data_IF_868805097790
#
_entry.id   IF_868805097790
#
_cell.length_a   1.000
_cell.length_b   1.000
_cell.length_c   1.000
_cell.angle_alpha   90.00
_cell.angle_beta   90.00
_cell.angle_gamma   90.00
#
_symmetry.space_group_name_H-M   'P 1'
#
loop_
_entity.id
_entity.type
_entity.pdbx_description
1 polymer ?
#
# COMPACT_ATOMS: atom_id res chain seq x y z
N UNK A 1 -35.08 4.44 -1.33
CA UNK A 1 -33.71 4.44 -0.29
C UNK A 1 -33.00 3.87 -1.32
N UNK A 2 -31.50 4.82 -0.89
CA UNK A 2 -30.43 4.90 -2.14
C UNK A 2 -29.48 3.67 -1.49
N UNK A 3 -30.10 2.76 -1.13
CA UNK A 3 -29.31 1.53 0.19
C UNK A 3 -29.35 0.57 -1.24
N UNK A 4 -27.51 -0.40 -0.85
CA UNK A 4 -27.84 -1.25 -1.71
C UNK A 4 -27.18 -2.43 -1.12
N UNK A 5 -27.49 -3.81 -1.82
CA UNK A 5 -26.54 -4.96 -1.09
C UNK A 5 -25.28 -4.51 -2.06
N UNK A 6 -24.40 -5.39 -1.47
CA UNK A 6 -23.25 -5.70 -1.82
C UNK A 6 -22.53 -6.96 -1.94
N UNK A 7 -21.71 -7.36 -3.02
CA UNK A 7 -21.25 -8.77 -3.03
C UNK A 7 -19.71 -8.45 -3.56
N UNK A 8 -18.54 -8.96 -2.62
CA UNK A 8 -17.55 -9.00 -2.64
C UNK A 8 -16.33 -10.42 -3.00
N UNK A 9 -15.88 -10.30 -4.42
CA UNK A 9 -14.88 -11.34 -4.32
C UNK A 9 -13.32 -10.43 -4.30
N UNK A 10 -12.64 -10.75 -3.55
CA UNK A 10 -10.77 -10.06 -3.77
C UNK A 10 -10.42 -11.36 -3.60
N UNK A 11 -9.18 -11.05 -4.46
CA UNK A 11 -7.82 -11.92 -4.50
C UNK A 11 -6.62 -10.88 -4.05
N UNK A 12 -6.14 -11.54 -3.42
CA UNK A 12 -4.68 -11.04 -2.66
C UNK A 12 -3.56 -11.66 -3.61
N UNK A 13 -2.46 -10.53 -3.35
CA UNK A 13 -0.94 -10.90 -4.81
C UNK A 13 -0.47 -12.35 -4.19
N UNK A 14 -0.90 -12.94 -2.83
CA UNK A 14 -0.30 -13.81 -1.78
C UNK A 14 -1.41 -15.17 -2.17
N UNK A 15 -2.07 -15.03 -3.16
CA UNK A 15 -3.34 -16.03 -3.50
C UNK A 15 -3.91 -16.41 -2.55
N UNK A 16 -4.61 -15.66 -2.02
CA UNK A 16 -5.60 -15.66 -1.05
C UNK A 16 -7.15 -15.39 -1.66
N UNK A 17 -8.19 -15.79 -1.56
CA UNK A 17 -9.44 -14.88 -1.71
C UNK A 17 -10.13 -15.15 -0.42
N UNK A 18 -11.02 -13.85 -0.81
CA UNK A 18 -11.91 -14.00 0.14
C UNK A 18 -12.96 -12.94 -0.27
N UNK A 19 -14.65 -13.84 -0.20
CA UNK A 19 -15.45 -13.40 -0.41
C UNK A 19 -16.20 -11.92 0.64
N UNK A 20 -16.98 -11.37 0.16
CA UNK A 20 -17.74 -10.39 1.54
C UNK A 20 -18.95 -9.85 0.84
N UNK A 21 -19.89 -10.02 1.91
CA UNK A 21 -20.93 -9.47 2.07
C UNK A 21 -21.19 -7.84 2.79
N UNK A 22 -22.47 -7.26 1.98
CA UNK A 22 -22.93 -6.18 3.18
C UNK A 22 -23.97 -5.13 2.62
N UNK A 23 -23.45 -4.41 3.12
CA UNK A 23 -24.74 -3.34 2.61
C UNK A 23 -23.83 -1.48 2.42
N UNK A 24 -24.48 -0.82 1.57
CA UNK A 24 -23.79 0.35 1.22
C UNK A 24 -25.10 1.26 1.25
N UNK A 25 -24.76 2.99 1.44
CA UNK A 25 -26.00 4.08 0.77
C UNK A 25 -24.98 5.02 0.39
N UNK A 26 -25.36 5.73 -0.48
CA UNK A 26 -25.20 6.41 -1.54
C UNK A 26 -25.88 7.81 -0.97
N UNK A 27 -25.04 8.58 0.05
CA UNK A 27 -25.13 10.37 0.02
C UNK A 27 -24.94 11.13 -0.54
N UNK A 28 -26.38 11.98 -0.83
CA UNK A 28 -25.87 13.58 -1.78
C UNK A 28 -25.84 12.91 -3.18
N UNK A 29 -25.94 12.01 -3.72
CA UNK A 29 -25.98 11.25 -5.14
C UNK A 29 -24.36 11.29 -5.38
N UNK A 30 -23.55 11.13 -4.76
CA UNK A 30 -22.37 10.51 -4.88
C UNK A 30 -21.37 10.03 -3.66
N UNK A 31 -21.72 10.08 -2.46
CA UNK A 31 -20.92 9.87 -1.02
C UNK A 31 -21.13 8.44 -0.90
N UNK A 32 -20.66 7.44 -1.05
CA UNK A 32 -20.68 6.03 -0.99
C UNK A 32 -20.42 5.93 0.26
N UNK A 33 -21.16 5.19 1.05
CA UNK A 33 -20.74 4.84 2.20
C UNK A 33 -20.84 3.25 2.95
N UNK A 34 -19.85 2.50 2.66
CA UNK A 34 -20.24 0.90 3.00
C UNK A 34 -20.02 0.23 4.46
N UNK A 35 -20.56 -0.51 5.00
CA UNK A 35 -19.96 -1.65 5.80
C UNK A 35 -20.39 -3.03 5.47
N UNK A 36 -18.74 -4.01 5.01
CA UNK A 36 -19.14 -4.87 4.34
C UNK A 36 -18.37 -6.19 5.40
N UNK A 37 -18.56 -7.00 5.76
CA UNK A 37 -17.97 -8.53 5.90
C UNK A 37 -17.46 -8.97 4.81
N UNK A 38 -15.68 -9.06 5.02
CA UNK A 38 -15.21 -10.05 4.87
C UNK A 38 -13.73 -10.29 5.02
N UNK A 39 -13.85 -11.71 4.61
CA UNK A 39 -12.35 -12.43 5.33
C UNK A 39 -12.60 -12.73 6.89
N UNK A 40 -13.74 -12.35 7.59
CA UNK A 40 -14.00 -12.67 8.96
C UNK A 40 -13.60 -11.04 9.76
N UNK A 41 -13.87 -10.33 8.66
CA UNK A 41 -13.50 -8.83 9.39
C UNK A 41 -14.41 -8.07 8.77
N UNK A 42 -15.25 -6.86 10.19
CA UNK A 42 -16.23 -6.00 9.25
C UNK A 42 -15.21 -4.67 9.20
N UNK A 43 -15.57 -4.20 7.40
CA UNK A 43 -14.95 -3.12 7.15
C UNK A 43 -15.95 -1.87 6.75
N UNK A 44 -15.46 -0.69 6.26
CA UNK A 44 -15.91 0.10 5.91
C UNK A 44 -15.31 0.94 5.15
N UNK A 45 -16.07 1.04 4.18
CA UNK A 45 -15.81 1.72 2.95
C UNK A 45 -16.21 3.55 2.83
N UNK A 46 -15.44 3.98 2.71
CA UNK A 46 -15.75 5.68 2.44
C UNK A 46 -15.37 6.20 0.61
N UNK A 47 -15.83 6.16 -0.15
CA UNK A 47 -16.10 6.10 -1.23
C UNK A 47 -16.56 7.44 -1.78
N UNK A 48 -16.11 8.06 -3.04
CA UNK A 48 -16.97 8.68 -4.17
C UNK A 48 -16.81 8.64 -5.18
N UNK A 49 -18.28 8.34 -5.83
CA UNK A 49 -18.87 7.87 -7.15
C UNK A 49 -18.57 8.88 -8.06
N UNK A 50 -17.99 8.73 -8.85
CA UNK A 50 -17.85 9.61 -10.03
C UNK A 50 -18.85 10.32 -11.01
N UNK A 51 -18.99 11.21 -11.49
CA UNK A 51 -19.90 12.12 -11.62
C UNK A 51 -20.58 11.55 -12.79
N UNK A 52 -19.90 10.60 -13.68
CA UNK A 52 -20.30 9.52 -14.87
C UNK A 52 -20.97 8.64 -14.23
N UNK A 53 -21.16 8.59 -13.19
CA UNK A 53 -21.08 7.21 -12.32
C UNK A 53 -20.42 6.09 -12.64
N UNK A 54 -19.46 6.16 -13.54
CA UNK A 54 -18.54 4.86 -13.66
C UNK A 54 -17.44 4.21 -12.86
N UNK A 55 -17.41 5.08 -11.73
CA UNK A 55 -16.65 4.66 -10.78
C UNK A 55 -16.55 4.82 -9.66
N UNK A 56 -16.18 4.04 -8.66
CA UNK A 56 -16.18 4.54 -7.05
C UNK A 56 -14.22 4.32 -6.43
N UNK A 57 -13.72 5.46 -5.76
CA UNK A 57 -12.49 5.81 -5.49
C UNK A 57 -12.41 6.32 -4.21
N UNK A 58 -11.72 6.14 -3.44
CA UNK A 58 -11.38 6.34 -1.89
C UNK A 58 -10.93 4.88 -0.93
N UNK A 59 -11.25 5.02 0.01
CA UNK A 59 -10.53 4.07 1.23
C UNK A 59 -11.45 2.90 1.87
N UNK A 60 -11.14 2.25 1.64
CA UNK A 60 -11.90 1.14 3.24
C UNK A 60 -10.65 0.75 4.21
N UNK A 61 -10.95 0.72 5.64
CA UNK A 61 -10.54 0.19 6.80
C UNK A 61 -10.97 -0.76 7.35
N UNK A 62 -10.25 -1.29 8.54
CA UNK A 62 -11.10 -2.11 9.66
C UNK A 62 -12.24 -1.10 10.37
N UNK A 63 -13.14 -2.29 10.22
CA UNK A 63 -14.19 -0.90 11.47
C UNK A 63 -13.93 -0.44 12.83
N UNK A 64 -13.20 -1.39 13.56
CA UNK A 64 -12.18 -0.86 14.53
C UNK A 64 -11.24 -0.71 14.77
N UNK A 65 -10.18 -0.70 13.42
CA UNK A 65 -9.29 0.09 13.46
C UNK A 65 -9.03 0.96 11.84
N UNK A 66 -9.19 2.04 11.94
CA UNK A 66 -8.94 2.78 10.42
C UNK A 66 -7.89 3.04 10.36
N UNK A 67 -6.81 2.89 11.36
CA UNK A 67 -5.34 3.00 10.49
C UNK A 67 -5.21 1.81 9.28
N UNK A 68 -5.77 0.74 9.79
CA UNK A 68 -5.81 -0.43 8.75
C UNK A 68 -6.36 -0.53 7.89
N UNK A 69 -6.27 -0.61 6.50
CA UNK A 69 -7.13 -0.29 5.67
C UNK A 69 -6.20 -0.24 4.20
N UNK A 70 -6.89 0.17 2.70
CA UNK A 70 -6.31 0.61 1.49
C UNK A 70 -7.11 1.29 1.01
N UNK A 71 -6.35 1.88 -0.26
CA UNK A 71 -7.03 3.00 -1.33
C UNK A 71 -7.82 1.98 -2.10
N UNK A 72 -9.11 2.43 -2.85
CA UNK A 72 -9.70 1.04 -3.53
C UNK A 72 -10.27 2.28 -5.30
N UNK A 73 -10.29 1.42 -6.40
CA UNK A 73 -10.38 2.20 -7.70
C UNK A 73 -11.40 0.98 -7.81
N UNK A 74 -13.02 1.14 -7.89
CA UNK A 74 -13.63 0.78 -8.59
C UNK A 74 -14.23 0.80 -9.98
N UNK A 75 -14.28 0.13 -11.02
CA UNK A 75 -14.71 0.80 -11.87
C UNK A 75 -16.38 -0.51 -12.44
N UNK A 76 -17.16 0.66 -12.77
CA UNK A 76 -18.49 -0.40 -13.70
C UNK A 76 -18.01 -1.11 -14.28
N UNK A 77 -18.63 -2.51 -14.41
CA UNK A 77 -17.95 -3.66 -15.10
C UNK A 77 -19.21 -2.98 -16.42
N UNK A 78 -18.38 -2.66 -17.82
CA UNK A 78 -19.40 -2.77 -18.82
C UNK A 78 -18.75 -3.26 -20.08
N UNK A 79 -19.00 -3.36 -21.63
CA UNK A 79 -18.51 -4.32 -22.65
C UNK A 79 -16.99 -4.14 -22.96
N UNK A 80 -16.50 -2.57 -22.61
CA UNK A 80 -15.57 -2.21 -22.87
C UNK A 80 -14.18 -2.82 -22.03
N UNK A 81 -13.21 -3.34 -22.87
CA UNK A 81 -11.59 -3.66 -21.86
C UNK A 81 -11.25 -2.40 -20.70
N UNK A 82 -10.89 -2.53 -19.74
CA UNK A 82 -10.32 -1.52 -19.31
C UNK A 82 -8.96 -2.01 -18.21
N UNK A 83 -7.79 -1.47 -18.26
CA UNK A 83 -6.85 -1.92 -17.53
C UNK A 83 -6.49 -1.00 -15.85
N UNK A 84 -6.69 -1.73 -15.02
CA UNK A 84 -6.61 -0.82 -13.70
C UNK A 84 -5.22 -0.63 -13.00
N UNK A 85 -4.67 -2.14 -13.04
CA UNK A 85 -3.21 -2.31 -12.71
C UNK A 85 -1.99 -3.37 -13.11
N UNK A 86 -1.06 -3.31 -12.98
CA UNK A 86 0.12 -4.23 -12.92
C UNK A 86 0.79 -4.40 -11.78
N UNK A 87 0.60 -6.23 -11.56
CA UNK A 87 1.50 -6.16 -10.45
C UNK A 87 2.63 -7.39 -11.18
N UNK A 88 3.90 -7.10 -10.16
CA UNK A 88 4.65 -5.91 -9.46
C UNK A 88 3.91 -5.04 -10.58
N UNK A 89 4.26 -3.10 -10.56
CA UNK A 89 4.13 -2.10 -11.18
C UNK A 89 5.60 -1.76 -11.73
N UNK A 90 6.31 -2.56 -11.43
CA UNK A 90 7.68 -2.48 -11.97
C UNK A 90 8.54 -3.62 -12.96
N UNK A 91 9.71 -3.75 -13.65
CA UNK A 91 10.09 -4.69 -14.09
C UNK A 91 12.17 -4.08 -14.36
N UNK A 92 13.02 -4.79 -13.62
CA UNK A 92 13.97 -4.39 -14.14
C UNK A 92 14.97 -4.44 -15.30
N UNK A 93 15.71 -3.09 -15.68
CA UNK A 93 16.29 -3.67 -17.09
C UNK A 93 17.56 -4.75 -17.03
N UNK A 94 17.04 -5.79 -18.12
CA UNK A 94 18.33 -7.39 -18.73
C UNK A 94 16.82 -7.83 -17.52
N UNK A 95 16.08 -7.69 -17.05
CA UNK A 95 15.52 -9.24 -16.31
C UNK A 95 14.26 -9.55 -16.61
N UNK A 96 13.79 -10.82 -16.54
CA UNK A 96 12.54 -11.61 -16.56
C UNK A 96 11.51 -11.59 -15.33
N UNK A 97 10.56 -11.05 -15.57
CA UNK A 97 9.60 -10.89 -14.61
C UNK A 97 8.08 -11.57 -14.88
N UNK A 98 6.98 -12.43 -13.80
CA UNK A 98 6.17 -12.57 -14.32
C UNK A 98 5.07 -11.17 -13.76
N UNK A 99 4.72 -10.93 -14.79
CA UNK A 99 3.39 -9.84 -14.40
C UNK A 99 1.86 -10.08 -14.30
N UNK A 100 0.90 -9.89 -13.59
CA UNK A 100 -0.16 -9.92 -13.69
C UNK A 100 -0.88 -8.67 -13.68
N UNK A 101 -1.00 -8.28 -15.10
CA UNK A 101 -2.13 -7.49 -15.26
C UNK A 101 -3.93 -7.72 -14.91
N UNK A 102 -4.26 -6.64 -13.74
CA UNK A 102 -5.95 -6.75 -14.06
C UNK A 102 -6.66 -5.47 -14.33
N UNK A 103 -7.89 -5.97 -14.61
CA UNK A 103 -8.77 -5.12 -14.88
C UNK A 103 -9.97 -5.97 -15.22
N UNK A 104 -10.77 -5.54 -16.21
CA UNK A 104 -12.30 -5.90 -16.98
C UNK A 104 -11.90 -6.14 -18.30
N UNK A 105 -12.90 -7.30 -18.57
CA UNK A 105 -13.09 -7.56 -20.55
C UNK A 105 -12.04 -7.82 -20.76
N UNK A 106 -10.29 -8.26 -20.29
CA UNK A 106 -9.02 -8.65 -20.58
C UNK A 106 -8.61 -10.06 -21.62
N UNK A 107 -9.92 -10.48 -21.76
CA UNK A 107 -9.64 -11.69 -21.96
C UNK A 107 -8.85 -12.25 -23.52
N UNK A 108 -9.30 -10.81 -24.13
CA UNK A 108 -8.68 -10.90 -25.97
C UNK A 108 -8.02 -9.69 -26.49
N UNK A 109 -6.93 -10.15 -27.21
CA UNK A 109 -6.51 -8.29 -27.47
C UNK A 109 -4.83 -8.80 -27.23
N UNK A 110 -4.06 -8.06 -28.30
CA UNK A 110 -2.67 -8.17 -27.87
C UNK A 110 -2.21 -7.26 -26.72
N UNK A 111 -1.07 -7.81 -26.32
CA UNK A 111 -0.18 -7.65 -24.85
C UNK A 111 0.49 -6.55 -25.27
N UNK A 112 0.89 -5.11 -25.44
CA UNK A 112 1.79 -4.39 -25.39
C UNK A 112 2.19 -3.84 -23.66
N UNK A 113 3.64 -3.87 -23.68
CA UNK A 113 4.26 -3.80 -22.16
C UNK A 113 5.24 -1.90 -22.45
N UNK A 114 4.83 -1.54 -23.61
CA UNK A 114 5.43 -0.75 -24.16
C UNK A 114 7.05 -0.72 -24.40
N UNK A 115 7.59 0.10 -24.67
CA UNK A 115 8.91 0.27 -25.12
C UNK A 115 10.30 -0.30 -24.52
N UNK A 116 10.96 -1.60 -25.19
CA UNK A 116 11.80 -2.19 -24.67
C UNK A 116 11.61 -3.45 -23.33
N UNK A 117 10.00 -3.74 -23.39
CA UNK A 117 9.74 -4.59 -22.95
C UNK A 117 9.03 -5.81 -23.78
N UNK A 118 8.74 -7.11 -23.57
CA UNK A 118 8.22 -7.97 -24.57
C UNK A 118 7.69 -8.88 -23.70
N UNK A 119 6.54 -9.41 -24.08
CA UNK A 119 6.03 -10.85 -23.39
C UNK A 119 6.56 -11.66 -24.00
N UNK A 120 6.61 -12.60 -23.62
CA UNK A 120 7.51 -13.96 -23.56
C UNK A 120 6.85 -14.85 -23.86
N UNK A 121 5.60 -14.88 -22.78
CA UNK A 121 4.64 -16.03 -22.52
C UNK A 121 3.81 -15.47 -21.59
N UNK A 122 2.16 -15.95 -22.59
CA UNK A 122 1.09 -15.67 -21.97
C UNK A 122 0.88 -16.95 -21.02
N UNK A 123 1.01 -16.42 -19.89
CA UNK A 123 0.22 -17.86 -18.76
C UNK A 123 -1.06 -18.12 -18.48
N UNK A 124 -1.81 -17.35 -18.12
CA UNK A 124 -3.02 -17.23 -17.81
C UNK A 124 -3.77 -15.56 -18.71
N UNK A 125 -4.48 -16.35 -19.55
CA UNK A 125 -5.38 -14.97 -20.02
C UNK A 125 -7.09 -14.96 -19.32
N UNK A 126 -7.30 -14.56 -18.69
CA UNK A 126 -8.10 -14.13 -18.04
C UNK A 126 -9.54 -13.04 -18.69
N UNK A 127 -10.68 -12.47 -18.10
CA UNK A 127 -11.37 -11.47 -18.30
C UNK A 127 -11.05 -10.30 -17.25
N UNK A 128 -10.75 -11.07 -16.07
CA UNK A 128 -9.91 -9.87 -14.91
C UNK A 128 -8.96 -9.97 -14.50
N UNK A 129 -8.18 -10.88 -15.15
CA UNK A 129 -6.54 -10.60 -14.65
C UNK A 129 -6.01 -11.54 -15.94
N UNK A 130 -4.84 -10.82 -16.30
CA UNK A 130 -4.02 -12.27 -17.60
C UNK A 130 -2.17 -11.74 -16.70
N UNK A 131 -1.95 -13.12 -16.69
CA UNK A 131 -1.00 -13.60 -15.80
C UNK A 131 0.00 -13.94 -17.57
N UNK A 132 1.27 -12.86 -17.32
CA UNK A 132 2.20 -12.97 -18.17
C UNK A 132 3.61 -13.32 -17.86
N UNK A 133 4.86 -13.57 -18.32
CA UNK A 133 6.18 -13.87 -18.68
C UNK A 133 6.60 -12.49 -19.58
N UNK A 134 6.91 -11.27 -18.74
CA UNK A 134 7.77 -10.25 -19.58
C UNK A 134 9.28 -10.42 -19.76
N UNK A 135 9.89 -9.70 -20.32
CA UNK A 135 11.53 -9.62 -20.27
C UNK A 135 11.41 -7.94 -20.46
N UNK A 136 12.21 -7.50 -19.71
CA UNK A 136 12.81 -6.00 -20.21
C UNK A 136 14.57 -5.95 -21.02
N UNK A 137 15.04 -5.40 -22.19
CA UNK A 137 15.74 -5.76 -22.78
C UNK A 137 17.02 -4.93 -21.69
N UNK A 138 17.94 -5.09 -21.55
CA UNK A 138 19.41 -4.33 -20.99
C UNK A 138 19.63 -3.25 -20.93
N UNK A 139 19.21 -2.72 -22.47
CA UNK A 139 19.38 -1.36 -22.80
C UNK A 139 17.73 -0.70 -22.67
N UNK A 140 17.08 -1.04 -22.01
CA UNK A 140 15.66 -0.56 -21.73
C UNK A 140 15.89 1.06 -20.62
N UNK A 141 15.50 2.41 -21.68
CA UNK A 141 15.51 3.33 -21.05
C UNK A 141 14.86 3.27 -19.33
N UNK A 142 15.18 3.53 -18.43
CA UNK A 142 14.75 3.81 -16.89
C UNK A 142 13.28 4.65 -17.31
N UNK A 143 12.29 4.64 -16.56
CA UNK A 143 10.74 5.05 -16.82
C UNK A 143 9.42 4.21 -16.91
N UNK A 144 8.58 5.60 -16.50
CA UNK A 144 6.62 4.40 -16.59
C UNK A 144 6.64 4.12 -18.62
N UNK A 145 6.19 3.04 -18.17
CA UNK A 145 5.59 2.74 -19.55
C UNK A 145 3.84 2.63 -19.62
N UNK A 146 2.99 3.23 -20.44
CA UNK A 146 1.75 2.67 -20.61
C UNK A 146 1.84 0.78 -21.35
N UNK A 147 0.82 0.30 -20.54
CA UNK A 147 0.45 -1.06 -20.65
C UNK A 147 -0.99 -0.56 -21.43
N UNK A 148 -0.64 -1.96 -22.58
CA UNK A 148 -1.95 -2.05 -23.60
C UNK A 148 -2.45 -3.04 -23.81
N UNK A 149 -3.68 -3.95 -23.93
CA UNK A 149 -3.96 -5.30 -23.87
C UNK A 149 -5.61 -4.68 -25.16
N UNK A 150 -5.57 -5.29 -26.50
CA UNK A 150 -6.51 -4.58 -27.29
C UNK A 150 -6.80 -3.47 -27.06
N UNK A 151 -7.84 -3.18 -26.99
CA UNK A 151 -8.51 -1.63 -27.42
C UNK A 151 -7.80 -0.65 -25.37
N UNK A 152 -8.15 -1.61 -24.63
CA UNK A 152 -7.29 -1.17 -23.45
C UNK A 152 -6.16 -0.61 -23.27
N UNK A 153 -5.83 0.80 -22.45
CA UNK A 153 -4.52 1.57 -22.34
C UNK A 153 -4.86 2.01 -20.46
N UNK A 154 -3.46 2.10 -19.99
CA UNK A 154 -2.88 2.32 -18.70
C UNK A 154 -1.76 2.69 -18.81
N UNK A 155 -1.62 4.29 -19.06
CA UNK A 155 -0.82 4.82 -19.10
C UNK A 155 -0.21 5.05 -17.13
N UNK A 156 1.37 4.62 -17.07
CA UNK A 156 2.22 4.67 -16.26
C UNK A 156 1.94 3.36 -15.42
N UNK A 157 1.17 2.56 -15.74
CA UNK A 157 1.03 1.25 -14.91
C UNK A 157 2.26 0.33 -14.65
N UNK A 158 3.44 0.53 -15.60
CA UNK A 158 4.08 -0.47 -15.75
C UNK A 158 5.77 0.56 -15.51
N UNK A 159 6.60 0.54 -14.39
CA UNK A 159 7.88 1.41 -14.78
C UNK A 159 9.02 0.58 -14.78
N UNK A 160 9.90 0.67 -15.59
CA UNK A 160 11.22 0.36 -16.10
C UNK A 160 12.25 0.54 -14.98
N UNK A 161 13.01 -0.08 -14.42
CA UNK A 161 13.81 0.59 -13.65
C UNK A 161 15.44 -0.36 -14.23
N UNK A 162 16.66 0.00 -13.94
CA UNK A 162 17.77 -0.09 -13.65
C UNK A 162 18.38 -0.72 -12.34
N UNK A 163 18.36 0.50 -11.64
CA UNK A 163 18.96 0.86 -10.08
C UNK A 163 17.17 1.29 -9.27
N UNK A 164 17.51 1.71 -7.90
CA UNK A 164 16.95 1.73 -7.01
C UNK A 164 18.14 2.84 -6.71
N UNK A 165 17.95 4.62 -6.64
CA UNK A 165 18.35 5.88 -5.81
C UNK A 165 18.13 5.89 -4.86
N UNK A 166 17.11 5.59 -4.24
CA UNK A 166 16.30 5.95 -2.98
C UNK A 166 15.31 4.70 -2.82
N UNK A 167 15.14 4.88 -1.33
CA UNK A 167 13.87 4.51 -0.59
C UNK A 167 13.47 5.31 0.14
N UNK A 168 11.88 5.87 -0.28
CA UNK A 168 11.41 6.02 1.12
C UNK A 168 10.41 5.14 1.81
N UNK A 169 10.40 5.64 3.12
CA UNK A 169 9.49 4.82 3.81
C UNK A 169 8.11 5.80 4.11
N UNK A 170 7.11 5.24 3.47
CA UNK A 170 5.68 5.67 3.19
C UNK A 170 4.67 5.61 4.34
N UNK A 171 4.04 5.60 5.32
CA UNK A 171 4.52 7.30 5.22
C UNK A 171 5.94 8.09 5.87
N UNK A 172 6.17 8.76 5.42
CA UNK A 172 7.60 9.10 6.09
C UNK A 172 7.77 9.91 7.58
N UNK A 173 6.05 10.11 8.21
CA UNK A 173 5.86 10.11 9.63
C UNK A 173 4.33 9.87 9.76
N UNK A 174 4.34 8.87 10.98
CA UNK A 174 3.57 8.37 11.60
C UNK A 174 2.99 8.49 12.70
N UNK A 175 1.70 8.27 13.63
CA UNK A 175 1.60 8.11 14.85
C UNK A 175 1.14 6.87 15.31
N UNK A 176 1.55 6.66 16.16
CA UNK A 176 1.32 4.97 17.17
C UNK A 176 0.30 5.28 18.17
N UNK A 177 -0.76 4.71 18.72
CA UNK A 177 -0.70 5.00 19.64
C UNK A 177 -1.22 3.65 20.43
N UNK A 178 -0.26 3.76 22.03
CA UNK A 178 -0.75 2.73 23.16
C UNK A 178 -1.86 2.61 23.21
N UNK A 179 -2.77 1.32 23.35
CA UNK A 179 -3.94 0.80 23.65
C UNK A 179 -3.68 -0.23 24.57
N UNK A 180 -5.09 -1.12 24.65
CA UNK A 180 -5.24 -1.77 25.80
C UNK A 180 -4.39 -2.77 26.81
N UNK A 181 -3.74 -2.49 28.25
CA UNK A 181 -3.64 -3.45 28.92
C UNK A 181 -4.02 -3.85 29.58
N UNK A 182 -5.45 -3.29 30.44
CA UNK A 182 -6.86 -3.25 31.20
C UNK A 182 -7.70 -2.13 30.47
N UNK A 183 -7.60 -1.39 29.58
CA UNK A 183 -8.43 -0.51 29.47
C UNK A 183 -9.19 -0.47 28.32
N UNK A 184 -10.38 -0.04 28.24
CA UNK A 184 -11.26 -0.10 26.50
C UNK A 184 -11.05 0.33 25.35
N UNK A 185 -9.61 1.02 25.18
CA UNK A 185 -9.32 1.68 24.20
C UNK A 185 -7.92 1.07 23.16
N UNK A 186 -8.58 0.54 22.24
CA UNK A 186 -7.53 -0.44 20.97
C UNK A 186 -6.57 0.46 21.00
N UNK A 187 -5.34 -0.26 21.02
CA UNK A 187 -4.16 0.34 20.15
C UNK A 187 -4.65 0.71 18.74
N UNK A 188 -3.77 1.66 18.47
CA UNK A 188 -3.70 2.65 17.37
C UNK A 188 -2.00 2.24 16.04
N UNK A 189 -2.23 0.95 15.28
CA UNK A 189 -1.18 0.81 14.43
C UNK A 189 -0.40 1.84 13.62
N UNK A 190 0.75 1.23 12.98
CA UNK A 190 0.96 2.22 12.04
C UNK A 190 1.82 1.43 10.53
N UNK A 191 1.02 1.67 9.71
CA UNK A 191 1.64 0.44 8.83
C UNK A 191 2.80 1.07 8.03
N UNK A 192 3.66 1.12 7.37
CA UNK A 192 4.50 0.98 6.29
C UNK A 192 4.91 0.41 5.20
N UNK A 193 5.23 1.01 3.72
CA UNK A 193 5.60 0.67 2.53
C UNK A 193 6.82 0.92 2.22
N UNK A 194 7.82 0.29 1.82
CA UNK A 194 9.28 0.56 1.45
C UNK A 194 9.09 0.78 -0.17
N UNK A 195 9.00 2.10 -0.60
CA UNK A 195 8.91 2.47 -1.82
C UNK A 195 10.30 2.92 -2.45
N UNK A 196 10.85 2.44 -3.78
CA UNK A 196 11.86 2.36 -4.06
C UNK A 196 11.47 3.85 -4.92
N UNK A 197 12.81 4.41 -5.76
CA UNK A 197 12.87 5.81 -6.52
C UNK A 197 13.94 5.92 -7.37
N UNK A 198 14.06 6.29 -9.15
CA UNK A 198 15.28 6.64 -9.39
C UNK A 198 15.02 7.65 -9.31
N UNK A 199 15.98 8.70 -9.31
CA UNK A 199 15.92 10.39 -9.24
C UNK A 199 15.92 10.64 -10.44
N UNK A 200 15.75 10.26 -11.28
CA UNK A 200 15.39 10.66 -12.76
C UNK A 200 16.00 11.52 -13.80
N UNK A 201 16.11 12.04 -14.73
CA UNK A 201 16.61 12.89 -15.66
C UNK A 201 17.50 13.89 -14.87
N UNK A 202 17.73 14.43 -13.95
CA UNK A 202 18.91 15.41 -13.44
C UNK A 202 19.45 14.93 -12.24
N UNK A 203 19.43 13.20 -11.75
CA UNK A 203 20.30 12.76 -10.75
C UNK A 203 20.17 13.33 -9.72
N UNK A 204 19.32 14.24 -9.08
CA UNK A 204 19.03 14.39 -8.00
C UNK A 204 18.14 14.01 -7.33
N UNK A 205 18.33 13.86 -5.92
CA UNK A 205 17.41 12.73 -4.74
C UNK A 205 16.70 13.80 -4.33
N UNK A 206 15.00 14.13 -4.43
CA UNK A 206 14.34 14.13 -3.97
C UNK A 206 13.40 15.61 -4.90
N UNK A 207 13.71 15.39 -5.63
CA UNK A 207 13.75 16.50 -7.01
C UNK A 207 12.10 16.10 -7.60
N UNK A 208 11.27 17.06 -8.32
CA UNK A 208 9.93 16.93 -9.03
C UNK A 208 9.74 15.69 -10.08
N UNK A 209 11.37 15.18 -10.46
CA UNK A 209 11.16 14.48 -11.53
C UNK A 209 12.10 13.17 -10.89
N UNK A 210 11.99 12.92 -9.51
CA UNK A 210 12.28 11.34 -9.22
C UNK A 210 11.03 10.32 -9.72
N UNK A 211 11.37 9.88 -10.00
CA UNK A 211 10.39 8.50 -10.92
C UNK A 211 10.37 7.27 -9.89
N UNK A 212 8.93 7.28 -9.20
CA UNK A 212 8.45 6.19 -8.58
C UNK A 212 9.18 4.70 -9.30
N UNK A 213 9.03 3.67 -8.39
CA UNK A 213 9.09 2.51 -8.89
C UNK A 213 8.17 1.36 -8.84
N UNK A 214 8.19 1.66 -7.39
CA UNK A 214 6.79 0.66 -6.59
C UNK A 214 7.40 0.29 -5.21
N UNK A 215 6.41 -0.07 -4.36
CA UNK A 215 6.51 -0.53 -2.91
C UNK A 215 7.42 -2.16 -3.62
N UNK A 216 8.58 -2.34 -2.52
CA UNK A 216 9.15 -3.84 -2.43
C UNK A 216 9.43 -4.46 -1.41
N UNK A 217 9.67 -5.57 -1.41
CA UNK A 217 9.70 -6.28 -0.59
C UNK A 217 11.08 -5.42 0.33
N UNK A 218 11.54 -5.20 1.60
CA UNK A 218 12.45 -4.71 2.24
C UNK A 218 12.19 -5.25 4.01
N UNK A 219 13.93 -5.33 4.23
CA UNK A 219 14.16 -5.32 5.43
C UNK A 219 13.75 -4.64 6.71
N UNK A 220 13.25 -4.71 7.67
CA UNK A 220 12.15 -3.58 8.48
C UNK A 220 13.68 -3.56 9.71
N UNK A 221 13.09 -2.16 10.62
CA UNK A 221 14.16 -2.17 11.74
C UNK A 221 13.41 -1.35 11.91
N UNK A 222 13.32 -1.23 13.62
CA UNK A 222 12.97 0.07 14.70
C UNK A 222 14.05 0.77 15.56
N UNK A 223 14.65 1.82 15.89
CA UNK A 223 15.81 2.69 16.87
C UNK A 223 14.82 3.56 17.58
N UNK A 224 15.72 4.13 17.91
CA UNK A 224 15.02 5.70 18.75
C UNK A 224 15.86 6.61 18.05
N UNK A 225 14.61 7.32 17.61
CA UNK A 225 14.56 8.43 16.95
C UNK A 225 15.79 9.95 17.22
N UNK A 226 15.92 10.05 18.33
CA UNK A 226 17.22 10.77 18.91
C UNK A 226 17.67 10.32 20.21
N UNK A 227 18.89 11.59 20.90
CA UNK A 227 19.25 11.20 22.54
C UNK A 227 18.61 10.90 23.18
N UNK A 228 17.33 11.47 23.07
CA UNK A 228 16.06 11.82 24.29
C UNK A 228 15.55 10.46 24.55
N UNK A 229 15.77 9.77 23.12
CA UNK A 229 14.78 8.24 22.94
C UNK A 229 15.50 7.82 23.32
N UNK A 230 16.73 7.38 22.65
CA UNK A 230 17.76 6.17 23.14
C UNK A 230 17.96 6.30 24.81
N UNK A 231 18.49 7.37 25.61
CA UNK A 231 18.36 7.71 26.89
C UNK A 231 17.20 7.07 27.73
N UNK A 232 15.95 7.09 27.07
CA UNK A 232 14.78 6.54 27.59
C UNK A 232 14.53 5.13 27.10
N UNK A 233 15.25 4.69 26.79
CA UNK A 233 15.51 3.27 25.67
C UNK A 233 13.80 3.32 25.28
N UNK A 234 12.84 4.19 24.30
CA UNK A 234 11.72 3.95 23.54
C UNK A 234 11.79 2.92 22.78
N UNK A 235 12.36 2.71 21.58
CA UNK A 235 12.73 1.84 20.73
C UNK A 235 12.59 -0.01 21.86
N UNK A 236 13.12 0.15 22.78
CA UNK A 236 12.96 -1.21 23.07
C UNK A 236 11.14 -1.41 24.31
N UNK A 237 10.50 -0.33 24.57
CA UNK A 237 9.35 -0.19 25.35
C UNK A 237 8.10 0.10 24.47
N UNK A 238 8.32 0.86 23.52
CA UNK A 238 7.09 1.56 22.80
C UNK A 238 6.55 0.54 22.10
N UNK A 239 6.54 -0.63 21.84
CA UNK A 239 6.45 -1.26 20.46
C UNK A 239 7.05 -2.32 19.64
N UNK A 240 6.46 -2.97 18.54
CA UNK A 240 7.39 -4.27 18.00
C UNK A 240 6.84 -3.57 16.25
N UNK A 241 7.94 -3.90 15.78
CA UNK A 241 7.58 -4.05 13.85
C UNK A 241 8.02 -5.12 13.90
N UNK A 242 6.60 -5.35 12.60
CA UNK A 242 6.65 -6.76 12.26
C UNK A 242 7.63 -6.90 10.36
N UNK A 243 7.80 -7.92 10.22
CA UNK A 243 8.44 -8.21 9.01
C UNK A 243 7.90 -7.37 7.52
N UNK A 244 6.34 -7.30 7.69
CA UNK A 244 5.79 -6.67 6.39
C UNK A 244 5.13 -5.25 6.72
N UNK A 245 6.28 -4.57 7.89
CA UNK A 245 6.32 -3.09 7.65
C UNK A 245 4.88 -2.64 9.09
N UNK A 246 4.59 -3.77 9.49
CA UNK A 246 3.81 -2.98 10.70
C UNK A 246 4.11 -2.79 11.71
N UNK A 247 3.70 -1.12 12.54
CA UNK A 247 4.34 -1.37 13.84
C UNK A 247 3.32 -1.76 14.92
N UNK A 248 2.93 -2.25 15.87
CA UNK A 248 2.58 -2.31 17.04
C UNK A 248 2.58 -2.12 18.25
N UNK A 249 1.79 -0.95 18.74
CA UNK A 249 2.13 -0.21 20.04
C UNK A 249 2.14 -1.30 20.71
N UNK A 250 2.90 -0.99 22.24
CA UNK A 250 2.88 -1.44 23.44
C UNK A 250 1.97 -1.16 24.25
N UNK A 251 1.19 -1.90 25.23
CA UNK A 251 0.45 -1.92 26.24
C UNK A 251 0.56 -0.42 26.92
N UNK A 252 -0.92 0.13 27.02
CA UNK A 252 -1.07 1.54 27.93
C UNK A 252 -1.19 1.11 29.47
N UNK A 253 -1.05 2.43 29.65
CA UNK A 253 -0.92 2.98 31.45
C UNK A 253 0.25 2.81 32.20
N UNK A 254 0.97 3.58 33.63
CA UNK A 254 2.19 3.75 33.56
C UNK A 254 3.22 2.28 33.94
N UNK A 255 3.95 2.47 33.14
CA UNK A 255 5.14 1.09 32.92
C UNK A 255 5.95 1.53 33.95
N UNK A 256 5.88 0.80 35.20
CA UNK A 256 6.88 0.45 36.69
C UNK A 256 8.78 0.27 35.93
N UNK A 257 8.46 -0.22 34.91
CA UNK A 257 9.76 -1.09 34.28
C UNK A 257 10.55 0.45 33.54
N UNK A 258 10.23 1.77 33.55
CA UNK A 258 10.49 2.87 32.54
C UNK A 258 10.20 4.38 33.89
N UNK A 259 11.21 4.71 33.03
CA UNK A 259 12.28 5.79 34.22
C UNK A 259 10.36 7.32 34.75
N UNK A 260 10.58 7.33 35.82
CA UNK A 260 9.15 7.76 36.14
C UNK A 260 7.62 7.22 36.28
N UNK A 261 7.87 5.95 35.79
CA UNK A 261 7.20 5.13 35.69
C UNK A 261 6.03 5.44 34.44
N UNK A 262 6.57 6.17 33.46
CA UNK A 262 6.19 6.68 32.29
C UNK A 262 5.52 5.64 31.36
N UNK A 263 4.44 6.21 30.39
CA UNK A 263 4.17 5.17 29.37
C UNK A 263 5.04 4.62 28.85
N UNK A 264 4.20 3.43 27.80
CA UNK A 264 5.25 2.89 26.40
C UNK A 264 5.03 4.03 25.83
N UNK A 265 4.86 5.27 25.67
CA UNK A 265 5.13 5.98 24.44
C UNK A 265 7.09 5.87 23.71
N UNK A 266 6.98 6.69 22.76
CA UNK A 266 8.06 6.99 22.10
C UNK A 266 8.12 7.68 21.44
N UNK A 267 9.51 8.56 20.86
CA UNK A 267 10.32 8.56 19.62
C UNK A 267 11.09 7.90 18.82
N UNK A 268 10.65 7.00 17.45
CA UNK A 268 11.42 5.74 16.81
C UNK A 268 11.17 6.39 15.75
N UNK A 269 12.84 5.77 15.00
CA UNK A 269 13.29 5.61 13.67
C UNK A 269 12.46 4.60 12.63
N UNK A 270 11.57 4.48 12.04
CA UNK A 270 11.11 3.34 11.35
C UNK A 270 12.60 3.14 10.15
N UNK A 271 13.35 1.89 9.93
CA UNK A 271 13.99 1.88 9.26
C UNK A 271 13.67 0.76 7.54
N UNK A 272 13.69 1.20 6.54
CA UNK A 272 13.41 0.12 5.59
C UNK A 272 14.84 -0.31 4.52
N UNK A 273 15.15 -1.15 4.21
CA UNK A 273 16.49 -1.83 3.60
C UNK A 273 16.05 -2.57 2.46
N UNK A 274 16.29 -2.51 1.25
CA UNK A 274 15.53 -3.05 0.11
C UNK A 274 16.76 -3.65 -0.59
N UNK A 275 17.21 -4.48 -1.11
CA UNK A 275 18.30 -5.62 -1.45
C UNK A 275 18.94 -6.02 -0.59
N UNK A 276 20.79 -6.72 -0.59
CA UNK A 276 21.49 -7.02 0.35
C UNK A 276 22.72 -6.48 -0.63
N UNK A 277 23.88 -6.45 0.91
CA UNK A 277 24.84 -6.65 0.53
C UNK A 277 25.42 -4.74 0.15
N UNK A 278 26.57 -4.54 -1.12
CA UNK A 278 26.48 -3.08 -1.66
C UNK A 278 25.64 -3.04 -2.94
N UNK A 279 24.14 -3.53 -2.97
CA UNK A 279 23.44 -2.90 -3.57
C UNK A 279 21.85 -2.74 -2.92
N UNK A 280 22.21 -3.08 -1.51
CA UNK A 280 21.50 -2.15 -0.22
C UNK A 280 21.12 -0.85 -0.18
N UNK A 281 19.85 -0.29 -0.49
CA UNK A 281 19.39 0.70 -0.57
C UNK A 281 18.65 0.99 0.59
N UNK A 282 18.49 1.74 1.48
CA UNK A 282 18.04 2.85 2.98
C UNK A 282 16.79 3.58 2.69
N UNK A 283 16.01 3.63 3.80
CA UNK A 283 14.92 4.80 3.61
C UNK A 283 14.97 4.96 5.35
N UNK A 284 14.16 6.00 5.62
CA UNK A 284 13.65 6.45 7.15
C UNK A 284 12.38 6.45 7.29
N UNK A 285 11.78 6.56 8.12
CA UNK A 285 10.57 7.22 8.50
C UNK A 285 10.66 7.80 10.05
N UNK A 286 9.84 8.54 10.68
CA UNK A 286 9.77 8.96 12.01
C UNK A 286 8.50 8.80 11.94
N UNK A 287 7.92 7.70 13.89
CA UNK A 287 7.70 7.41 14.20
C UNK A 287 6.99 7.84 15.99
N UNK A 288 6.36 8.72 15.86
CA UNK A 288 5.44 8.94 17.36
C UNK A 288 4.79 7.74 17.90
N UNK A 289 5.58 7.22 19.25
CA UNK A 289 4.25 6.52 19.64
C UNK A 289 3.54 7.49 20.79
N UNK A 290 2.62 7.47 21.11
CA UNK A 290 1.98 8.48 22.29
C UNK A 290 0.47 7.82 22.49
N UNK A 291 -0.11 8.59 23.36
CA UNK A 291 -0.99 7.93 24.45
C UNK A 291 -2.74 8.18 23.62
N UNK A 292 -3.20 7.42 24.41
CA UNK A 292 -4.85 7.06 23.78
C UNK A 292 -5.57 8.57 23.71
N UNK A 293 -6.48 8.25 22.73
CA UNK A 293 -7.36 9.73 22.60
C UNK A 293 -9.05 8.89 22.99
N UNK A 294 -10.02 9.56 23.84
CA UNK A 294 -10.77 9.01 24.16
C UNK A 294 -12.09 9.69 23.42
N UNK A 295 -12.38 10.52 22.91
CA UNK A 295 -12.97 11.44 21.93
C UNK A 295 -12.58 10.81 20.55
N UNK A 296 -13.35 10.60 20.48
CA UNK A 296 -12.76 10.08 18.43
C UNK A 296 -13.99 10.39 17.47
N UNK A 297 -14.49 11.29 17.43
CA UNK A 297 -15.81 11.79 16.24
C UNK A 297 -15.26 11.19 14.61
N UNK A 298 -15.96 10.78 14.06
CA UNK A 298 -16.46 10.85 12.76
C UNK A 298 -15.34 11.17 12.03
N UNK A 299 -15.28 12.97 12.24
CA UNK A 299 -14.25 13.54 11.64
C UNK A 299 -13.20 14.23 12.47
N UNK A 300 -12.13 14.17 12.41
CA UNK A 300 -10.94 13.83 13.20
C UNK A 300 -10.35 15.56 13.21
#
# INVERSE_FOLDING_TARGET
>A
QDSYQIELNLSYADGQSVTGQGDGIVYTGYEWRARVQQGGESVLQVLALSEDGQSLSGRWFLNDNDALGSTVRLVRMGDAPVILSVEPPYIKAGETANLLIHGINLAQGDINLGEGVSVEQILHQGAAAVAIRASAAATAAAGTRTVQLGDAQGDGLLTVYDQIDAVRVEPDYAIARVGNAEGPVAPVPAQFDAVAYMNGPDDLAGTDDDIRIGSMPASWSVDNANETAAAMQDAKFAGQLSATGLFQPAGAGPNPARRYQTNNAGELSINATIGTGDEAVSGSARLVVTVQRWNDPPIR
#
